data_IF_923040078720
#
_entry.id   IF_923040078720
#
_cell.length_a   1.000
_cell.length_b   1.000
_cell.length_c   1.000
_cell.angle_alpha   90.00
_cell.angle_beta   90.00
_cell.angle_gamma   90.00
#
_symmetry.space_group_name_H-M   'P 1'
#
loop_
_entity.id
_entity.type
_entity.pdbx_description
1 polymer ?
#
# COMPACT_ATOMS: atom_id res chain seq x y z
N UNK A 1 32.06 47.18 19.18
CA UNK A 1 30.87 46.49 19.90
C UNK A 1 30.93 46.28 21.01
N UNK A 2 30.22 46.95 22.30
CA UNK A 2 30.77 46.77 23.25
C UNK A 2 30.65 45.19 24.13
N UNK A 3 31.79 44.72 24.24
CA UNK A 3 32.11 43.22 24.56
C UNK A 3 31.36 43.01 25.83
N UNK A 4 29.61 42.92 25.62
CA UNK A 4 29.14 41.91 27.07
C UNK A 4 29.68 40.64 27.25
N UNK A 5 30.64 41.07 28.58
CA UNK A 5 31.10 39.54 29.51
C UNK A 5 29.66 38.62 29.96
N UNK A 6 29.44 38.39 29.62
CA UNK A 6 28.62 37.24 30.04
C UNK A 6 29.23 36.29 31.12
N UNK A 7 28.29 36.21 32.43
CA UNK A 7 28.83 35.86 33.18
C UNK A 7 28.28 34.39 33.50
N UNK A 8 29.18 33.08 33.19
CA UNK A 8 27.99 31.87 32.88
C UNK A 8 28.39 30.91 34.60
N UNK A 9 27.37 30.66 34.88
CA UNK A 9 27.39 30.37 36.68
C UNK A 9 27.19 28.60 36.57
N UNK A 10 26.83 28.33 35.26
CA UNK A 10 26.82 26.53 35.25
C UNK A 10 27.85 25.59 35.96
N UNK A 11 27.56 24.93 36.55
CA UNK A 11 28.43 24.08 37.36
C UNK A 11 28.76 22.73 36.39
N UNK A 12 28.19 22.26 35.36
CA UNK A 12 28.74 21.70 34.30
C UNK A 12 28.01 22.14 32.94
N UNK A 13 29.37 22.44 32.17
CA UNK A 13 28.89 22.73 30.66
C UNK A 13 28.39 21.98 29.77
N UNK A 14 28.68 21.91 28.37
CA UNK A 14 27.95 21.26 27.50
C UNK A 14 28.21 20.37 27.25
N UNK A 15 27.73 19.29 27.11
CA UNK A 15 28.51 18.28 26.84
C UNK A 15 28.88 17.51 25.49
N UNK A 16 27.93 18.47 24.59
CA UNK A 16 27.47 18.57 23.01
C UNK A 16 27.82 20.48 22.98
N UNK A 17 28.03 20.68 21.81
CA UNK A 17 27.85 22.02 21.48
C UNK A 17 26.58 21.85 20.55
N UNK A 18 25.96 23.27 20.93
CA UNK A 18 24.30 23.33 20.26
C UNK A 18 24.52 23.39 18.83
N UNK A 19 23.98 22.49 17.77
CA UNK A 19 23.85 22.21 16.77
C UNK A 19 23.44 23.33 16.04
N UNK A 20 23.89 23.50 14.37
CA UNK A 20 22.88 25.01 13.61
C UNK A 20 21.33 23.81 13.63
N UNK A 21 20.64 25.21 14.53
CA UNK A 21 18.99 25.02 14.51
C UNK A 21 18.57 24.62 13.18
N UNK A 22 18.87 24.82 12.17
CA UNK A 22 18.09 25.18 10.71
C UNK A 22 18.40 23.79 10.08
N UNK A 23 19.59 22.89 10.43
CA UNK A 23 20.11 21.89 9.96
C UNK A 23 19.36 20.80 8.97
N UNK A 24 18.31 20.65 9.85
CA UNK A 24 16.95 20.08 9.57
C UNK A 24 16.65 20.49 8.30
N UNK A 25 16.32 21.47 7.75
CA UNK A 25 15.80 22.52 6.56
C UNK A 25 16.50 22.51 6.04
N UNK A 26 17.57 22.71 5.99
CA UNK A 26 18.71 23.20 4.76
C UNK A 26 19.51 21.68 4.25
N UNK A 27 19.50 20.74 5.23
CA UNK A 27 20.02 19.33 4.57
C UNK A 27 18.90 18.35 3.78
N UNK A 28 17.65 18.90 4.19
CA UNK A 28 16.62 18.20 3.72
C UNK A 28 16.18 18.80 1.87
N UNK A 29 16.55 20.07 1.70
CA UNK A 29 16.27 20.92 0.73
C UNK A 29 17.49 20.57 -0.43
N UNK A 30 18.58 20.64 0.51
CA UNK A 30 20.06 20.45 -0.19
C UNK A 30 19.78 19.05 -0.98
N UNK A 31 19.55 17.79 -0.25
CA UNK A 31 19.10 16.89 -0.56
C UNK A 31 18.26 16.75 -1.93
N UNK A 32 17.45 17.03 -1.89
CA UNK A 32 16.00 17.56 -2.97
C UNK A 32 16.45 18.03 -4.02
N UNK A 33 17.60 19.00 -3.97
CA UNK A 33 17.79 19.58 -5.00
C UNK A 33 19.27 19.44 -5.72
N UNK A 34 20.08 18.88 -4.93
CA UNK A 34 21.64 18.09 -5.45
C UNK A 34 22.58 19.12 -6.34
N UNK A 35 22.08 20.93 -5.77
CA UNK A 35 23.49 21.32 -6.24
C UNK A 35 24.49 21.31 -6.67
N UNK A 36 25.55 20.83 -5.47
CA UNK A 36 26.65 20.67 -5.40
C UNK A 36 27.34 19.30 -6.49
N UNK A 37 25.85 18.78 -7.56
CA UNK A 37 26.92 17.50 -8.09
C UNK A 37 26.25 17.96 -9.58
N UNK A 38 27.41 17.36 -10.80
CA UNK A 38 26.87 17.81 -11.96
C UNK A 38 25.44 17.29 -12.20
N UNK A 39 25.10 16.65 -13.48
CA UNK A 39 24.32 16.33 -14.05
C UNK A 39 24.34 15.13 -13.70
N UNK A 40 25.14 14.03 -14.08
CA UNK A 40 25.83 13.05 -14.27
C UNK A 40 26.40 12.35 -12.66
N UNK A 41 26.05 12.77 -12.24
CA UNK A 41 26.56 12.60 -10.11
C UNK A 41 25.68 12.61 -9.37
N UNK A 42 24.42 13.29 -10.06
CA UNK A 42 22.93 13.30 -9.09
C UNK A 42 23.15 11.99 -9.32
N UNK A 43 22.36 11.64 -7.38
CA UNK A 43 21.65 10.40 -7.12
C UNK A 43 20.21 10.04 -8.17
N UNK A 44 20.65 9.13 -8.86
CA UNK A 44 18.88 9.22 -9.67
C UNK A 44 17.80 8.56 -8.31
N UNK A 45 17.94 8.19 -7.36
CA UNK A 45 16.94 8.04 -6.24
C UNK A 45 16.90 8.90 -5.09
N UNK A 46 17.22 9.84 -5.42
CA UNK A 46 16.62 10.65 -4.28
C UNK A 46 16.78 12.57 -5.36
N UNK A 47 15.51 12.52 -4.27
CA UNK A 47 15.39 14.43 -5.05
C UNK A 47 14.24 14.93 -6.00
N UNK A 48 15.02 15.79 -6.73
CA UNK A 48 14.43 16.14 -7.78
C UNK A 48 14.28 15.23 -8.86
N UNK A 49 15.50 14.34 -9.03
CA UNK A 49 16.41 13.79 -9.90
C UNK A 49 15.21 12.42 -10.35
N UNK A 50 14.95 11.80 -8.71
CA UNK A 50 14.34 10.88 -8.71
C UNK A 50 12.87 11.15 -9.27
N UNK A 51 12.03 12.14 -8.90
CA UNK A 51 10.96 12.52 -9.25
C UNK A 51 11.12 12.58 -11.01
N UNK A 52 12.22 12.96 -11.28
CA UNK A 52 11.96 12.93 -13.30
C UNK A 52 12.06 11.84 -13.58
N UNK A 53 12.99 10.63 -13.19
CA UNK A 53 12.93 8.78 -13.38
C UNK A 53 11.90 8.65 -13.31
N UNK A 54 10.86 9.08 -11.92
CA UNK A 54 9.98 8.38 -11.82
C UNK A 54 8.80 8.67 -12.83
N UNK A 55 8.83 10.14 -13.43
CA UNK A 55 7.57 10.48 -14.85
C UNK A 55 7.87 10.38 -15.92
N UNK A 56 9.15 10.32 -16.15
CA UNK A 56 10.55 9.85 -17.29
C UNK A 56 10.11 8.31 -17.53
N UNK A 57 10.44 7.84 -18.72
CA UNK A 57 9.80 8.06 -20.41
C UNK A 57 8.17 8.44 -20.01
N UNK A 58 7.77 9.40 -21.19
CA UNK A 58 6.48 9.59 -21.31
C UNK A 58 6.13 9.03 -22.60
N UNK A 59 5.41 7.85 -22.64
CA UNK A 59 5.00 7.87 -24.12
C UNK A 59 3.75 7.32 -24.49
N UNK A 60 3.28 7.95 -25.69
CA UNK A 60 2.31 8.22 -26.37
C UNK A 60 1.08 6.55 -26.30
N UNK A 61 0.13 7.27 -26.60
CA UNK A 61 -0.87 5.79 -26.37
C UNK A 61 -0.99 4.84 -27.15
N UNK A 62 0.13 5.12 -28.60
CA UNK A 62 0.26 4.00 -29.65
C UNK A 62 1.76 3.31 -29.73
N UNK A 63 2.34 3.99 -28.73
CA UNK A 63 3.54 3.52 -28.64
C UNK A 63 4.68 4.34 -29.83
N UNK A 64 3.96 5.38 -30.84
CA UNK A 64 4.57 5.82 -31.54
C UNK A 64 5.40 6.75 -31.35
N UNK A 65 5.88 7.45 -30.08
CA UNK A 65 6.32 8.83 -30.06
C UNK A 65 6.63 8.44 -28.00
N UNK A 66 8.33 8.62 -28.05
CA UNK A 66 8.49 8.50 -26.41
C UNK A 66 9.66 9.94 -26.20
N UNK A 67 9.18 10.56 -25.15
CA UNK A 67 9.67 11.83 -24.43
C UNK A 67 10.70 10.93 -23.70
N UNK A 68 11.82 11.09 -23.51
CA UNK A 68 13.03 10.93 -22.97
C UNK A 68 13.64 12.12 -22.03
N UNK A 69 13.71 11.68 -20.38
CA UNK A 69 14.41 12.82 -19.67
C UNK A 69 16.23 12.61 -19.67
N UNK A 70 16.47 13.68 -20.32
CA UNK A 70 18.34 13.41 -20.02
C UNK A 70 18.96 14.53 -18.76
N UNK A 71 18.48 15.45 -18.07
CA UNK A 71 19.02 16.46 -16.76
C UNK A 71 17.73 17.04 -16.71
N UNK A 72 18.12 17.56 -15.48
CA UNK A 72 17.55 18.98 -14.95
C UNK A 72 18.69 20.18 -14.69
N UNK A 73 18.24 21.04 -15.18
CA UNK A 73 18.97 22.37 -14.55
C UNK A 73 18.12 23.81 -13.77
N UNK A 74 18.35 23.86 -12.75
CA UNK A 74 18.34 25.42 -12.16
C UNK A 74 19.36 26.39 -12.25
N UNK A 75 19.03 27.44 -13.27
CA UNK A 75 19.36 28.77 -13.77
C UNK A 75 19.77 29.95 -12.38
N UNK A 76 20.42 30.95 -12.72
CA UNK A 76 20.56 31.92 -12.19
C UNK A 76 18.82 32.30 -11.62
N UNK A 77 18.40 33.03 -10.22
CA UNK A 77 17.29 33.79 -10.11
C UNK A 77 17.29 35.22 -11.01
N UNK A 78 16.63 35.25 -11.65
CA UNK A 78 16.38 36.53 -12.23
C UNK A 78 16.40 37.67 -11.48
N UNK A 79 16.00 37.71 -10.62
CA UNK A 79 15.65 38.94 -9.40
C UNK A 79 15.97 38.56 -7.97
N UNK A 80 16.52 39.89 -7.58
CA UNK A 80 16.99 39.70 -6.20
C UNK A 80 15.88 39.37 -4.95
N UNK A 81 15.93 39.41 -4.10
CA UNK A 81 15.27 38.65 -2.92
C UNK A 81 14.58 40.38 -2.60
N UNK A 82 15.11 41.45 -2.70
CA UNK A 82 14.22 42.58 -2.39
C UNK A 82 13.14 43.02 -3.68
N UNK A 83 13.89 42.98 -4.92
CA UNK A 83 12.94 42.81 -6.04
C UNK A 83 12.15 41.88 -5.64
N UNK A 84 12.24 40.92 -5.89
CA UNK A 84 10.92 39.91 -5.48
C UNK A 84 9.91 40.47 -4.44
N UNK A 85 10.39 40.97 -3.44
CA UNK A 85 9.65 41.40 -2.51
C UNK A 85 8.59 42.48 -3.10
N UNK A 86 9.11 43.94 -3.10
CA UNK A 86 8.88 45.08 -3.95
C UNK A 86 7.64 44.19 -4.94
N UNK A 87 8.14 43.98 -5.88
CA UNK A 87 7.18 43.38 -7.49
C UNK A 87 6.28 42.23 -6.69
N UNK A 88 6.65 41.49 -5.73
CA UNK A 88 5.25 40.61 -5.68
C UNK A 88 5.24 39.09 -5.95
N UNK A 89 6.72 38.85 -6.77
CA UNK A 89 7.29 37.37 -7.20
C UNK A 89 7.55 37.07 -6.26
N UNK A 90 7.90 35.53 -6.98
CA UNK A 90 8.61 34.25 -6.43
C UNK A 90 10.23 34.52 -6.04
N UNK A 91 10.93 34.50 -5.36
CA UNK A 91 12.42 34.26 -5.11
C UNK A 91 12.93 33.22 -5.65
N UNK A 92 12.84 32.52 -6.82
CA UNK A 92 13.44 30.98 -7.30
C UNK A 92 14.36 31.13 -8.63
N UNK A 93 14.37 29.94 -8.71
CA UNK A 93 15.71 29.84 -10.04
C UNK A 93 14.69 28.78 -10.75
N UNK A 94 15.05 29.31 -12.72
CA UNK A 94 14.35 29.00 -12.94
C UNK A 94 14.41 27.45 -13.61
N UNK A 95 13.67 26.72 -13.32
CA UNK A 95 13.69 25.79 -13.92
C UNK A 95 13.36 24.63 -14.94
N UNK A 96 14.92 24.24 -15.88
CA UNK A 96 14.51 23.52 -17.26
C UNK A 96 14.96 22.07 -16.57
N UNK A 97 14.10 21.58 -17.77
CA UNK A 97 14.84 19.76 -18.27
C UNK A 97 14.92 19.94 -19.28
N UNK A 98 16.46 19.19 -20.06
CA UNK A 98 16.62 18.38 -21.01
C UNK A 98 15.77 17.00 -21.33
N UNK A 99 15.49 17.41 -22.94
CA UNK A 99 14.60 16.04 -22.96
C UNK A 99 14.98 15.87 -24.31
N UNK A 100 14.49 14.91 -24.58
CA UNK A 100 14.41 14.01 -26.10
C UNK A 100 13.65 13.31 -26.41
N UNK A 101 13.16 13.84 -28.27
CA UNK A 101 11.99 13.10 -28.15
C UNK A 101 11.86 12.11 -29.29
N UNK A 102 11.78 11.20 -29.40
CA UNK A 102 12.10 9.92 -30.12
C UNK A 102 10.66 9.73 -30.63
N UNK A 103 10.38 9.64 -32.21
CA UNK A 103 9.48 9.42 -33.17
C UNK A 103 9.95 7.80 -33.64
N UNK A 104 8.75 7.05 -33.75
CA UNK A 104 8.98 6.00 -34.76
C UNK A 104 9.03 5.97 -35.76
N UNK A 105 10.45 5.52 -36.83
CA UNK A 105 10.63 5.83 -38.26
C UNK A 105 11.19 7.15 -38.56
N UNK A 106 11.72 7.51 -38.06
CA UNK A 106 12.20 9.16 -37.89
C UNK A 106 13.56 9.08 -36.83
N UNK A 107 14.79 9.13 -37.96
CA UNK A 107 15.88 9.72 -37.04
C UNK A 107 16.36 10.90 -36.43
N UNK A 108 15.87 11.77 -37.09
CA UNK A 108 15.99 13.14 -36.59
C UNK A 108 15.01 12.74 -34.69
N UNK A 109 16.44 13.09 -34.21
CA UNK A 109 15.67 13.09 -32.40
C UNK A 109 16.37 14.38 -32.01
N UNK A 110 15.47 15.54 -31.73
CA UNK A 110 15.75 16.64 -31.01
C UNK A 110 15.13 16.18 -29.23
N UNK A 111 16.84 17.30 -29.34
CA UNK A 111 17.01 17.31 -27.52
C UNK A 111 16.66 18.95 -27.70
N UNK A 112 16.09 19.31 -26.28
CA UNK A 112 15.40 20.43 -26.25
C UNK A 112 15.67 21.20 -24.54
N UNK A 113 15.63 21.85 -24.16
CA UNK A 113 15.79 22.20 -22.67
C UNK A 113 14.07 22.99 -22.71
N UNK A 114 13.45 22.61 -21.82
CA UNK A 114 11.86 23.31 -21.73
C UNK A 114 11.45 23.43 -20.42
N UNK A 115 11.65 25.04 -20.23
CA UNK A 115 11.38 25.93 -18.97
C UNK A 115 9.70 24.68 -18.47
N UNK A 116 10.11 24.56 -16.95
CA UNK A 116 8.74 23.87 -16.12
C UNK A 116 8.34 24.91 -15.45
N UNK A 117 9.39 25.79 -14.60
CA UNK A 117 8.98 27.27 -13.55
C UNK A 117 10.06 27.41 -12.71
N UNK A 118 9.80 28.04 -11.85
CA UNK A 118 10.86 28.33 -10.59
C UNK A 118 10.73 27.37 -9.65
N UNK A 119 11.81 27.45 -8.84
CA UNK A 119 12.22 26.16 -7.76
C UNK A 119 12.37 27.68 -6.90
N UNK A 120 11.86 27.60 -5.52
CA UNK A 120 11.77 28.86 -4.89
C UNK A 120 13.61 28.77 -3.94
N UNK A 121 14.34 29.92 -3.80
CA UNK A 121 15.93 29.87 -3.05
C UNK A 121 15.58 29.83 -1.55
N UNK A 122 16.19 28.53 -0.33
CA UNK A 122 16.26 28.90 0.54
C UNK A 122 17.07 30.18 1.08
N UNK A 123 16.55 30.91 2.07
CA UNK A 123 17.30 32.04 2.07
C UNK A 123 17.26 31.61 4.21
N UNK A 124 18.20 32.04 5.14
CA UNK A 124 18.16 32.60 5.84
C UNK A 124 18.52 31.06 7.18
N UNK A 125 17.99 30.04 6.16
CA UNK A 125 18.42 28.56 6.97
C UNK A 125 16.79 28.00 7.33
N UNK A 126 15.90 28.57 6.07
CA UNK A 126 14.67 27.80 6.06
C UNK A 126 13.30 28.60 5.40
N UNK A 127 13.61 30.14 4.94
CA UNK A 127 12.74 30.94 4.38
C UNK A 127 13.21 31.00 2.92
N UNK A 128 11.74 31.33 2.28
CA UNK A 128 11.29 31.36 1.38
C UNK A 128 10.50 32.72 0.98
N UNK A 129 10.54 33.47 -0.32
CA UNK A 129 9.69 34.61 -0.96
C UNK A 129 9.16 33.36 -1.72
N UNK A 130 7.61 33.93 -1.27
CA UNK A 130 6.56 33.39 -2.33
C UNK A 130 5.81 34.49 -2.61
N UNK A 131 5.54 34.78 -3.89
CA UNK A 131 4.26 35.52 -3.53
C UNK A 131 4.81 37.33 -3.00
N UNK A 132 6.06 37.66 -3.17
CA UNK A 132 6.65 38.59 -2.53
C UNK A 132 6.83 38.21 -0.56
N UNK A 133 6.06 37.04 -0.13
CA UNK A 133 5.99 37.19 1.31
C UNK A 133 7.28 36.27 1.74
N UNK A 134 7.87 36.72 3.07
CA UNK A 134 8.55 35.40 3.40
C UNK A 134 7.60 34.49 4.07
N UNK A 135 8.06 33.03 3.73
CA UNK A 135 7.69 31.40 4.10
C UNK A 135 8.08 30.67 4.94
N UNK A 136 8.32 29.91 5.62
CA UNK A 136 9.01 28.82 6.37
C UNK A 136 7.66 27.44 6.12
N UNK A 137 8.55 26.43 5.70
CA UNK A 137 7.89 25.33 5.61
C UNK A 137 8.21 24.11 7.06
N UNK A 138 7.19 24.13 7.43
CA UNK A 138 7.49 23.05 8.70
C UNK A 138 7.39 21.77 8.51
N UNK A 139 8.57 21.15 8.92
CA UNK A 139 8.69 19.37 9.15
C UNK A 139 6.82 19.24 9.69
N UNK A 140 6.36 18.35 8.81
CA UNK A 140 5.28 17.29 9.13
C UNK A 140 5.71 16.11 10.03
N UNK A 141 5.02 15.86 11.40
CA UNK A 141 4.82 14.95 11.78
C UNK A 141 3.38 14.10 11.11
N UNK A 142 3.97 12.85 10.51
CA UNK A 142 2.77 12.02 10.05
C UNK A 142 2.94 10.65 10.33
N UNK A 143 2.04 9.62 10.41
CA UNK A 143 2.11 7.86 10.26
C UNK A 143 2.96 7.21 9.18
N UNK A 144 4.16 6.97 9.81
CA UNK A 144 4.81 6.16 9.12
C UNK A 144 4.01 4.94 7.97
N UNK A 145 4.15 5.40 6.52
CA UNK A 145 4.52 3.93 5.69
C UNK A 145 4.60 2.65 6.82
N UNK A 146 4.15 1.23 6.53
CA UNK A 146 3.74 0.47 7.06
C UNK A 146 2.64 -0.51 7.04
N UNK A 147 2.67 -1.46 8.45
CA UNK A 147 1.40 -1.60 9.17
C UNK A 147 1.31 -1.03 10.71
N UNK A 148 0.16 -0.61 11.07
CA UNK A 148 -0.65 -0.22 12.21
C UNK A 148 -1.76 -0.94 12.99
N UNK A 149 -1.39 -1.41 14.24
CA UNK A 149 -1.93 -2.66 14.93
C UNK A 149 -2.89 -1.54 15.89
N UNK A 150 -4.27 -1.84 15.79
CA UNK A 150 -5.14 -1.32 17.38
C UNK A 150 -6.26 -1.63 18.05
N UNK A 151 -7.03 -1.26 19.04
CA UNK A 151 -8.49 -1.43 19.36
C UNK A 151 -9.47 -0.40 17.99
N UNK A 152 -10.51 -0.98 17.34
CA UNK A 152 -11.11 -0.32 16.44
C UNK A 152 -12.24 0.47 18.00
N UNK A 153 -12.74 -0.17 18.66
CA UNK A 153 -13.83 -0.29 19.71
C UNK A 153 -13.87 -1.14 21.04
N UNK A 154 -13.65 -0.86 22.10
CA UNK A 154 -14.04 -1.94 23.33
C UNK A 154 -15.28 -1.37 24.01
N UNK A 155 -16.17 -1.77 23.18
CA UNK A 155 -17.88 -1.29 23.49
C UNK A 155 -18.36 -3.33 24.42
N UNK A 156 -18.43 -3.08 25.63
CA UNK A 156 -18.86 -4.20 26.10
C UNK A 156 -17.90 -5.32 26.75
N UNK A 157 -16.96 -5.02 26.80
CA UNK A 157 -15.51 -5.46 27.62
C UNK A 157 -15.00 -6.44 26.38
N UNK A 158 -15.03 -6.56 25.16
CA UNK A 158 -14.02 -7.65 24.21
C UNK A 158 -13.95 -6.29 23.46
N UNK A 159 -12.30 -6.64 23.22
CA UNK A 159 -11.60 -5.39 22.45
C UNK A 159 -11.75 -5.87 20.73
N UNK A 160 -12.47 -4.67 20.07
CA UNK A 160 -12.59 -5.54 18.64
C UNK A 160 -10.92 -4.95 18.20
N UNK A 161 -10.48 -5.66 17.68
CA UNK A 161 -8.75 -5.84 17.01
C UNK A 161 -8.92 -5.01 15.32
N UNK A 162 -7.91 -4.24 14.95
CA UNK A 162 -8.26 -3.66 13.62
C UNK A 162 -6.80 -3.17 13.15
N UNK A 163 -6.84 -3.47 11.90
CA UNK A 163 -5.13 -3.34 11.26
C UNK A 163 -5.10 -1.94 9.98
N UNK A 164 -4.84 -1.12 10.09
CA UNK A 164 -4.08 -0.54 9.01
C UNK A 164 -3.12 -0.26 8.41
N UNK A 165 -2.76 -0.42 6.84
CA UNK A 165 -1.81 -0.87 6.04
C UNK A 165 -1.73 0.42 5.40
N UNK A 166 -0.57 1.28 5.91
CA UNK A 166 -0.51 3.02 5.59
C UNK A 166 0.51 2.96 3.87
N UNK A 167 0.31 2.80 2.71
CA UNK A 167 1.68 2.95 2.01
C UNK A 167 1.78 3.97 1.88
N UNK A 168 3.39 4.93 1.06
CA UNK A 168 3.91 6.21 0.94
C UNK A 168 3.17 6.59 0.11
N UNK A 169 2.74 5.89 -0.93
CA UNK A 169 2.00 6.63 -1.76
C UNK A 169 0.34 5.29 -1.88
N UNK A 170 -0.48 5.81 -2.34
CA UNK A 170 -1.44 4.83 -2.66
C UNK A 170 -2.78 4.61 -1.82
N UNK A 171 -3.85 3.69 -1.94
CA UNK A 171 -4.54 4.10 -1.09
C UNK A 171 -4.26 3.15 0.08
N UNK A 172 -5.26 3.87 1.26
CA UNK A 172 -5.09 2.77 2.09
C UNK A 172 -6.05 1.85 2.68
N UNK A 173 -5.31 0.66 2.99
CA UNK A 173 -6.46 -0.61 3.25
C UNK A 173 -6.16 -0.89 4.80
N UNK A 174 -7.68 -0.85 5.72
CA UNK A 174 -8.22 -0.51 7.08
C UNK A 174 -9.00 -2.00 6.82
N UNK A 175 -8.38 -3.03 8.05
CA UNK A 175 -9.18 -4.09 8.55
C UNK A 175 -9.83 -3.83 10.24
N UNK A 176 -11.10 -4.39 10.22
CA UNK A 176 -11.63 -4.12 11.39
C UNK A 176 -12.23 -5.73 11.79
N UNK A 177 -12.40 -6.45 13.10
CA UNK A 177 -13.29 -7.27 13.36
C UNK A 177 -14.43 -6.15 14.06
N UNK A 178 -15.69 -7.14 13.11
CA UNK A 178 -17.07 -6.66 13.78
C UNK A 178 -17.35 -7.37 15.26
N UNK A 179 -18.65 -7.20 15.52
CA UNK A 179 -19.34 -7.30 16.63
C UNK A 179 -19.68 -9.01 16.41
N UNK A 180 -19.86 -9.00 14.51
CA UNK A 180 -20.37 -10.43 14.21
C UNK A 180 -19.30 -11.38 14.78
N UNK A 181 -17.79 -11.32 14.68
CA UNK A 181 -16.92 -12.35 14.69
C UNK A 181 -16.51 -12.36 13.00
N UNK A 182 -16.82 -11.30 12.57
CA UNK A 182 -16.05 -10.76 11.14
C UNK A 182 -14.98 -10.13 10.81
N UNK A 183 -14.19 -10.51 10.22
CA UNK A 183 -13.04 -9.99 9.63
C UNK A 183 -13.33 -8.96 8.20
N UNK A 184 -13.56 -7.74 8.75
CA UNK A 184 -13.99 -7.27 7.81
C UNK A 184 -12.98 -5.83 7.24
N UNK A 185 -12.67 -5.50 5.61
CA UNK A 185 -11.57 -4.57 5.11
C UNK A 185 -12.50 -3.04 4.74
N UNK A 186 -12.00 -2.15 4.08
CA UNK A 186 -11.62 -1.21 2.96
C UNK A 186 -10.72 -0.34 2.46
N UNK A 187 -10.90 0.21 1.13
CA UNK A 187 -10.14 0.59 0.92
C UNK A 187 -10.00 2.10 0.71
N UNK A 188 -9.62 2.94 1.32
CA UNK A 188 -10.18 4.38 1.54
C UNK A 188 -11.08 4.73 2.15
N UNK A 189 -12.40 5.29 1.44
CA UNK A 189 -13.79 5.25 1.89
C UNK A 189 -14.66 4.45 1.21
N UNK A 190 -14.06 3.23 0.76
CA UNK A 190 -15.06 2.33 0.00
C UNK A 190 -15.99 1.76 1.19
N UNK A 191 -17.29 0.89 0.73
CA UNK A 191 -17.86 -0.14 1.16
C UNK A 191 -17.11 -1.16 1.58
N UNK A 192 -17.42 -1.52 3.32
CA UNK A 192 -16.69 -2.74 3.79
C UNK A 192 -16.77 -3.85 2.76
N UNK A 193 -15.92 -4.82 2.57
CA UNK A 193 -15.83 -6.45 2.47
C UNK A 193 -15.26 -7.33 3.42
N UNK A 194 -15.31 -8.59 3.09
CA UNK A 194 -14.81 -9.39 3.74
C UNK A 194 -13.11 -9.45 3.59
N UNK A 195 -12.23 -9.74 4.04
CA UNK A 195 -10.74 -9.27 3.81
C UNK A 195 -10.20 -10.34 3.39
N UNK A 196 -10.71 -11.76 3.21
CA UNK A 196 -10.41 -12.70 2.41
C UNK A 196 -10.50 -12.55 1.07
N UNK A 197 -11.58 -11.49 0.53
CA UNK A 197 -11.74 -10.89 -0.58
C UNK A 197 -10.42 -10.20 -1.30
N UNK A 198 -9.85 -9.64 -0.38
CA UNK A 198 -8.77 -8.96 -0.91
C UNK A 198 -7.88 -9.81 -0.86
N UNK A 199 -7.14 -11.09 -0.33
CA UNK A 199 -6.43 -12.18 -0.17
C UNK A 199 -6.58 -12.48 -1.17
N UNK A 200 -7.45 -13.38 -1.80
CA UNK A 200 -7.78 -13.77 -2.77
C UNK A 200 -7.78 -13.16 -4.16
N UNK A 201 -7.55 -11.76 -3.95
CA UNK A 201 -7.35 -11.21 -5.17
C UNK A 201 -5.91 -10.51 -5.31
N UNK A 202 -5.17 -10.79 -4.10
CA UNK A 202 -3.51 -10.46 -4.39
C UNK A 202 -3.05 -11.57 -5.09
N UNK A 203 -3.62 -12.67 -4.66
CA UNK A 203 -2.65 -13.96 -5.85
C UNK A 203 -3.66 -15.23 -5.57
N UNK A 204 -3.55 -15.93 -6.78
CA UNK A 204 -4.22 -16.79 -7.01
C UNK A 204 -3.83 -18.24 -6.22
N UNK A 205 -3.14 -17.92 -6.20
CA UNK A 205 -2.14 -18.82 -4.80
C UNK A 205 -3.00 -18.94 -3.64
N UNK A 206 -3.71 -17.90 -3.39
CA UNK A 206 -4.38 -17.75 -2.25
C UNK A 206 -5.86 -17.72 -2.64
N UNK A 207 -6.00 -18.28 -3.32
CA UNK A 207 -7.37 -17.69 -3.94
C UNK A 207 -8.46 -18.60 -3.24
N UNK A 208 -8.15 -19.88 -2.93
CA UNK A 208 -9.17 -20.97 -2.86
C UNK A 208 -9.55 -21.05 -1.84
N UNK A 209 -10.83 -21.74 -1.62
CA UNK A 209 -11.32 -21.96 -0.10
C UNK A 209 -10.56 -23.08 1.04
N UNK A 210 -10.70 -24.09 0.14
CA UNK A 210 -10.37 -24.92 1.11
C UNK A 210 -8.27 -24.37 1.28
N UNK A 211 -7.33 -23.60 0.53
CA UNK A 211 -6.19 -23.26 0.77
C UNK A 211 -6.19 -22.58 2.30
N UNK A 212 -7.67 -21.36 2.05
CA UNK A 212 -7.37 -20.41 3.04
C UNK A 212 -7.77 -21.13 4.03
N UNK A 213 -8.50 -21.87 4.24
CA UNK A 213 -8.79 -22.91 5.67
C UNK A 213 -7.37 -23.35 6.13
N UNK A 214 -6.92 -24.34 5.16
CA UNK A 214 -5.81 -24.37 5.58
C UNK A 214 -4.42 -23.61 6.10
N UNK A 215 -4.64 -22.47 5.58
CA UNK A 215 -3.73 -21.58 6.43
C UNK A 215 -4.04 -20.55 7.53
N UNK A 216 -5.25 -20.83 8.27
CA UNK A 216 -6.39 -20.55 9.35
C UNK A 216 -6.43 -21.58 10.27
N UNK A 217 -6.32 -22.67 9.68
CA UNK A 217 -6.94 -23.81 10.82
C UNK A 217 -6.23 -24.96 10.82
N UNK A 218 -6.60 -25.67 11.64
CA UNK A 218 -5.66 -27.06 11.76
C UNK A 218 -6.57 -28.18 11.30
N UNK A 219 -6.38 -28.50 9.75
CA UNK A 219 -7.25 -29.38 9.07
C UNK A 219 -6.90 -30.31 9.19
N UNK A 220 -7.69 -31.33 9.68
CA UNK A 220 -7.54 -33.07 10.06
C UNK A 220 -8.70 -34.05 9.06
N UNK A 221 -8.09 -34.97 8.80
CA UNK A 221 -9.08 -35.93 7.91
C UNK A 221 -9.40 -36.55 9.07
N UNK A 222 -10.58 -37.07 8.81
CA UNK A 222 -11.84 -37.90 9.99
C UNK A 222 -12.07 -38.69 9.29
N UNK A 223 -12.55 -39.93 9.99
CA UNK A 223 -13.53 -41.00 9.16
C UNK A 223 -15.08 -40.24 9.73
N UNK A 224 -15.39 -40.92 8.69
CA UNK A 224 -17.34 -40.78 8.59
C UNK A 224 -18.02 -40.87 9.68
N UNK A 225 -17.55 -41.68 10.30
CA UNK A 225 -17.92 -41.94 11.56
C UNK A 225 -17.58 -41.64 12.81
N UNK A 226 -16.86 -40.73 12.49
CA UNK A 226 -16.12 -39.93 13.74
C UNK A 226 -17.10 -38.49 13.57
N UNK A 227 -17.51 -37.96 12.61
CA UNK A 227 -17.94 -36.71 11.80
C UNK A 227 -18.88 -36.27 13.41
N UNK A 228 -18.93 -35.45 13.58
CA UNK A 228 -19.90 -34.01 14.21
C UNK A 228 -20.62 -33.14 13.43
N UNK A 229 -21.74 -32.93 13.97
CA UNK A 229 -22.72 -31.60 12.99
C UNK A 229 -21.39 -30.33 13.68
N UNK A 230 -20.68 -30.47 15.01
CA UNK A 230 -20.18 -28.75 15.16
C UNK A 230 -18.85 -28.65 14.00
N UNK A 231 -18.59 -29.79 13.48
CA UNK A 231 -17.25 -30.17 12.68
C UNK A 231 -17.86 -28.95 11.23
N UNK A 232 -16.67 -28.22 11.24
CA UNK A 232 -17.26 -27.07 9.70
C UNK A 232 -16.05 -28.26 8.52
N UNK A 233 -16.79 -28.22 7.56
CA UNK A 233 -16.25 -28.88 6.15
C UNK A 233 -14.90 -28.43 5.49
N UNK A 234 -13.77 -28.72 5.12
CA UNK A 234 -12.27 -28.15 4.66
C UNK A 234 -12.60 -28.41 3.42
N UNK A 235 -13.05 -29.09 2.85
CA UNK A 235 -14.00 -29.91 1.16
C UNK A 235 -14.94 -29.63 0.90
N UNK A 236 -15.45 -29.20 -0.64
CA UNK A 236 -16.83 -29.62 -0.94
C UNK A 236 -17.11 -31.28 -0.61
N UNK A 237 -18.36 -31.36 0.19
CA UNK A 237 -18.51 -32.62 0.23
C UNK A 237 -19.66 -33.47 -0.44
N UNK A 238 -19.90 -33.97 -1.21
CA UNK A 238 -20.27 -34.32 -2.61
C UNK A 238 -20.62 -36.15 -2.49
N UNK A 239 -21.86 -36.81 -2.36
CA UNK A 239 -22.37 -37.92 -2.34
C UNK A 239 -21.98 -38.20 -3.75
N UNK A 240 -20.97 -39.48 -3.89
CA UNK A 240 -20.30 -40.38 -4.85
C UNK A 240 -22.04 -40.83 -5.88
N UNK A 241 -22.96 -41.41 -5.00
CA UNK A 241 -23.92 -41.80 -5.86
C UNK A 241 -25.25 -40.57 -6.29
N UNK A 242 -25.47 -40.26 -5.81
CA UNK A 242 -26.20 -38.84 -5.92
C UNK A 242 -25.78 -38.01 -6.93
N UNK A 243 -24.71 -37.50 -6.76
CA UNK A 243 -23.61 -36.06 -7.16
C UNK A 243 -24.35 -34.88 -6.59
N UNK A 244 -24.88 -35.41 -5.40
CA UNK A 244 -25.98 -33.81 -4.52
C UNK A 244 -24.41 -33.48 -3.55
N UNK A 245 -24.26 -32.20 -3.51
CA UNK A 245 -23.69 -31.74 -2.48
C UNK A 245 -24.65 -32.00 -1.53
N UNK A 246 -23.45 -32.43 -0.76
CA UNK A 246 -23.83 -32.72 0.85
C UNK A 246 -23.64 -31.24 1.71
N UNK A 247 -22.46 -30.76 1.65
CA UNK A 247 -21.91 -29.90 2.57
C UNK A 247 -20.74 -28.93 1.55
N UNK A 248 -20.97 -27.57 1.82
CA UNK A 248 -19.94 -27.01 0.98
C UNK A 248 -18.52 -26.84 2.00
N UNK A 249 -17.82 -26.43 1.52
CA UNK A 249 -16.25 -26.02 1.59
C UNK A 249 -16.69 -24.79 2.98
N UNK A 250 -15.99 -24.66 3.91
CA UNK A 250 -16.01 -23.30 4.96
C UNK A 250 -17.38 -23.48 5.89
N UNK A 251 -18.59 -24.48 5.25
CA UNK A 251 -19.68 -24.75 5.96
C UNK A 251 -19.90 -25.29 7.34
N UNK A 252 -20.81 -25.55 8.41
CA UNK A 252 -20.63 -26.07 9.44
C UNK A 252 -21.24 -27.43 9.02
N UNK A 253 -21.06 -28.53 9.47
CA UNK A 253 -21.58 -30.23 8.85
C UNK A 253 -22.99 -30.31 9.24
N UNK A 254 -23.89 -29.86 10.59
CA UNK A 254 -24.63 -29.45 10.79
C UNK A 254 -25.36 -30.94 10.57
N UNK A 255 -26.80 -30.55 10.03
CA UNK A 255 -28.07 -31.42 9.88
C UNK A 255 -27.40 -32.66 8.73
N UNK A 256 -26.21 -31.86 8.03
CA UNK A 256 -25.86 -33.20 6.88
C UNK A 256 -25.52 -34.07 7.27
N UNK A 257 -24.83 -33.80 8.77
CA UNK A 257 -24.19 -35.19 9.08
C UNK A 257 -24.40 -36.66 9.15
N UNK A 258 -25.43 -36.43 9.28
CA UNK A 258 -26.58 -38.13 8.81
C UNK A 258 -26.49 -38.43 7.50
N UNK A 259 -26.60 -37.59 6.65
CA UNK A 259 -26.51 -37.98 5.45
C UNK A 259 -25.08 -38.10 4.77
N UNK A 260 -23.89 -37.77 5.22
CA UNK A 260 -22.56 -38.00 5.15
C UNK A 260 -22.22 -39.25 5.84
N UNK A 261 -22.13 -39.44 6.67
CA UNK A 261 -22.27 -40.76 7.36
C UNK A 261 -22.93 -42.23 6.58
N UNK A 262 -24.08 -41.60 5.81
CA UNK A 262 -25.20 -42.88 5.27
C UNK A 262 -24.21 -42.84 3.74
N UNK A 263 -23.17 -42.09 3.50
CA UNK A 263 -22.53 -41.80 2.01
C UNK A 263 -21.62 -43.04 2.07
N UNK A 264 -21.03 -43.39 1.07
CA UNK A 264 -19.90 -44.21 0.65
C UNK A 264 -18.57 -43.77 0.83
N UNK A 265 -19.01 -42.54 1.23
CA UNK A 265 -17.38 -41.78 1.97
C UNK A 265 -16.52 -42.00 3.15
N UNK A 266 -15.61 -43.04 2.91
CA UNK A 266 -14.51 -43.65 3.60
C UNK A 266 -14.04 -42.40 4.62
N UNK A 267 -13.23 -41.37 4.64
CA UNK A 267 -12.89 -40.36 5.10
C UNK A 267 -13.18 -38.74 4.73
N UNK A 268 -13.70 -37.61 5.15
CA UNK A 268 -13.47 -36.27 4.99
C UNK A 268 -12.98 -35.13 5.46
N UNK A 269 -12.06 -34.19 5.14
CA UNK A 269 -11.23 -33.35 5.56
C UNK A 269 -12.37 -32.32 6.29
N UNK A 270 -11.80 -32.25 7.44
CA UNK A 270 -12.69 -31.07 8.53
C UNK A 270 -11.86 -29.95 9.41
N UNK A 271 -12.43 -28.96 10.01
CA UNK A 271 -12.24 -28.59 11.09
C UNK A 271 -12.36 -28.81 12.49
N UNK A 272 -11.85 -29.38 13.17
CA UNK A 272 -13.15 -30.56 14.33
C UNK A 272 -12.37 -29.35 15.74
N UNK A 273 -11.36 -28.22 15.72
CA UNK A 273 -11.51 -27.11 16.42
C UNK A 273 -11.53 -25.87 16.27
N UNK A 274 -12.99 -25.55 16.52
CA UNK A 274 -13.04 -23.54 16.19
C UNK A 274 -12.95 -22.76 17.06
N UNK A 275 -11.82 -22.69 17.85
CA UNK A 275 -11.90 -21.90 19.04
C UNK A 275 -11.84 -20.54 18.84
N UNK A 276 -11.43 -20.39 17.41
CA UNK A 276 -11.48 -18.90 17.07
C UNK A 276 -12.83 -19.10 15.18
N UNK A 277 -13.70 -18.76 15.29
CA UNK A 277 -14.67 -18.94 14.27
C UNK A 277 -13.89 -17.65 13.71
N UNK A 278 -13.42 -16.77 13.99
CA UNK A 278 -13.20 -15.40 12.85
C UNK A 278 -13.14 -15.58 11.36
N UNK A 279 -12.66 -16.54 11.17
CA UNK A 279 -12.43 -16.49 9.56
C UNK A 279 -13.19 -17.66 8.90
N UNK A 280 -13.98 -18.29 9.53
CA UNK A 280 -14.93 -19.39 8.97
C UNK A 280 -16.30 -18.24 8.90
N UNK A 281 -16.56 -17.61 9.26
CA UNK A 281 -17.75 -16.30 9.74
C UNK A 281 -17.13 -15.48 8.47
N UNK A 282 -15.59 -15.19 8.58
CA UNK A 282 -15.83 -14.23 7.34
C UNK A 282 -15.59 -14.85 5.97
N UNK A 283 -15.62 -15.99 5.89
CA UNK A 283 -15.86 -16.75 4.57
C UNK A 283 -16.97 -16.53 3.91
N UNK A 284 -17.81 -16.97 5.34
CA UNK A 284 -19.75 -17.16 5.50
C UNK A 284 -20.00 -16.23 4.88
N UNK A 285 -19.62 -14.66 5.15
CA UNK A 285 -20.56 -13.47 4.80
C UNK A 285 -19.41 -12.84 3.45
N UNK A 286 -18.34 -12.77 2.73
CA UNK A 286 -17.59 -13.47 1.71
C UNK A 286 -18.73 -13.30 0.12
N UNK A 287 -19.87 -14.04 0.22
CA UNK A 287 -20.86 -14.18 -0.65
C UNK A 287 -20.21 -13.93 -2.12
N UNK A 288 -19.44 -14.79 -2.44
CA UNK A 288 -18.84 -15.07 -3.82
C UNK A 288 -19.56 -15.58 -4.98
N UNK A 289 -20.58 -16.37 -4.30
CA UNK A 289 -21.64 -17.18 -4.93
C UNK A 289 -22.69 -16.93 -6.38
N UNK A 290 -22.55 -15.68 -6.16
CA UNK A 290 -23.59 -15.23 -7.59
C UNK A 290 -22.72 -15.15 -8.68
N UNK A 291 -21.30 -15.47 -8.76
CA UNK A 291 -20.57 -15.56 -9.73
C UNK A 291 -20.28 -17.35 -10.23
N UNK A 292 -21.24 -17.86 -10.30
CA UNK A 292 -20.71 -19.26 -10.47
C UNK A 292 -20.11 -19.98 -11.72
N UNK A 293 -19.86 -18.87 -12.90
CA UNK A 293 -19.31 -19.13 -14.00
C UNK A 293 -18.00 -18.71 -14.07
N UNK A 294 -17.20 -18.54 -13.00
CA UNK A 294 -15.81 -17.63 -12.58
C UNK A 294 -14.72 -18.54 -11.22
N UNK A 295 -13.53 -18.37 -11.72
CA UNK A 295 -12.81 -18.80 -10.42
C UNK A 295 -12.92 -17.71 -8.83
N UNK A 296 -12.70 -18.20 -7.71
CA UNK A 296 -12.70 -17.71 -6.58
C UNK A 296 -11.97 -16.10 -6.80
N UNK A 297 -10.54 -16.37 -7.55
CA UNK A 297 -9.89 -15.03 -7.67
C UNK A 297 -10.45 -14.29 -8.43
N UNK A 298 -11.49 -14.64 -9.76
CA UNK A 298 -11.72 -13.63 -10.94
C UNK A 298 -13.22 -12.94 -9.87
N UNK A 299 -14.15 -13.76 -8.74
CA UNK A 299 -14.98 -13.11 -8.20
C UNK A 299 -14.73 -12.10 -7.24
N UNK A 300 -13.19 -12.64 -6.71
CA UNK A 300 -12.86 -11.81 -5.97
C UNK A 300 -12.55 -10.33 -6.51
N UNK A 301 -11.74 -10.57 -7.32
CA UNK A 301 -11.45 -9.22 -8.51
C UNK A 301 -12.74 -8.32 -8.85
N UNK A 302 -13.93 -9.35 -9.33
CA UNK A 302 -15.36 -8.53 -9.80
C UNK A 302 -15.62 -8.14 -8.48
N UNK A 303 -16.27 -8.59 -7.46
CA UNK A 303 -16.75 -8.08 -6.14
C UNK A 303 -15.56 -6.41 -5.64
N UNK A 304 -14.30 -6.28 -6.04
CA UNK A 304 -13.54 -5.51 -5.59
C UNK A 304 -13.74 -4.32 -6.54
N UNK A 305 -13.83 -4.50 -8.10
CA UNK A 305 -14.24 -3.89 -9.10
C UNK A 305 -15.57 -3.28 -9.07
N UNK A 306 -16.71 -3.62 -8.64
CA UNK A 306 -18.04 -3.35 -8.00
C UNK A 306 -18.12 -2.36 -6.94
N UNK A 307 -17.01 -2.36 -6.15
CA UNK A 307 -17.05 -1.35 -4.79
C UNK A 307 -15.96 -0.11 -5.15
N UNK A 308 -15.09 -0.09 -6.04
CA UNK A 308 -14.15 0.81 -6.39
C UNK A 308 -14.91 1.45 -7.56
N UNK A 309 -15.60 1.41 -8.53
CA UNK A 309 -16.09 1.53 -9.26
C UNK A 309 -18.12 1.26 -9.07
N UNK A 310 -18.59 1.49 -8.28
CA UNK A 310 -20.47 1.70 -8.49
C UNK A 310 -20.62 1.80 -10.30
N UNK A 311 -22.13 0.68 -10.19
CA UNK A 311 -22.57 1.23 -11.86
C UNK A 311 -22.09 0.95 -12.82
N UNK A 312 -20.88 0.51 -12.76
CA UNK A 312 -20.12 -0.19 -13.80
C UNK A 312 -20.17 -1.44 -14.32
N UNK A 313 -20.45 -2.50 -15.21
CA UNK A 313 -20.73 -3.58 -15.44
C UNK A 313 -19.19 -4.18 -15.28
N UNK A 314 -19.48 -4.97 -14.31
CA UNK A 314 -17.97 -5.57 -14.20
C UNK A 314 -17.59 -6.73 -14.91
N UNK A 315 -16.44 -6.84 -15.26
CA UNK A 315 -15.98 -7.67 -16.46
C UNK A 315 -14.53 -8.34 -16.24
N UNK A 316 -14.29 -9.27 -16.38
CA UNK A 316 -13.05 -9.93 -15.49
C UNK A 316 -11.48 -9.40 -15.94
N UNK A 317 -11.68 -9.16 -17.01
CA UNK A 317 -10.19 -8.42 -17.47
C UNK A 317 -10.15 -7.02 -16.90
N UNK A 318 -11.02 -6.21 -17.42
CA UNK A 318 -11.26 -4.73 -16.81
C UNK A 318 -11.08 -4.94 -14.87
N UNK A 319 -11.54 -5.92 -14.26
CA UNK A 319 -11.15 -5.72 -12.97
C UNK A 319 -9.82 -6.20 -12.71
N UNK A 320 -9.06 -7.40 -13.38
CA UNK A 320 -7.85 -7.50 -13.33
C UNK A 320 -6.98 -6.40 -13.32
N UNK A 321 -7.53 -5.69 -14.55
CA UNK A 321 -6.25 -4.63 -15.03
C UNK A 321 -6.25 -3.21 -14.15
N UNK A 322 -7.63 -3.08 -13.58
CA UNK A 322 -7.87 -1.98 -12.12
C UNK A 322 -7.37 -2.29 -11.20
N UNK A 323 -7.30 -3.95 -10.73
CA UNK A 323 -6.51 -3.93 -9.54
C UNK A 323 -5.24 -4.28 -9.60
N UNK A 324 -4.43 -4.40 -10.95
CA UNK A 324 -3.05 -4.75 -10.96
C UNK A 324 -2.83 -3.42 -11.31
N UNK A 325 -2.91 -2.24 -11.75
CA UNK A 325 -2.65 -0.70 -11.97
C UNK A 325 -2.86 0.13 -10.31
N UNK A 326 -3.76 -0.47 -9.64
CA UNK A 326 -3.96 0.07 -7.78
C UNK A 326 -3.29 -0.54 -6.98
N UNK A 327 -2.61 -1.87 -7.09
CA UNK A 327 -1.75 -2.06 -6.29
C UNK A 327 -0.21 -3.19 -6.48
N UNK A 328 -0.69 -3.32 -7.56
CA UNK A 328 0.86 -3.73 -7.94
C UNK A 328 1.89 -3.08 -9.43
N UNK A 329 0.92 -1.83 -9.29
CA UNK A 329 1.47 -0.20 -10.29
C UNK A 329 2.36 0.80 -9.07
N UNK A 330 3.52 0.30 -9.39
CA UNK A 330 5.21 1.11 -8.05
C UNK A 330 4.33 2.49 -8.43
N UNK A 331 3.85 2.91 -9.17
CA UNK A 331 3.72 4.49 -9.50
C UNK A 331 2.75 4.98 -9.15
N UNK A 332 1.69 4.07 -8.48
CA UNK A 332 0.40 4.32 -7.85
C UNK A 332 0.17 3.90 -6.49
N UNK A 333 0.71 2.48 -6.40
CA UNK A 333 0.69 2.34 -4.78
C UNK A 333 2.41 1.84 -4.54
N UNK A 334 3.16 2.18 -3.75
CA UNK A 334 4.17 1.89 -3.15
C UNK A 334 4.13 2.06 -1.57
N UNK A 335 4.63 0.95 -0.79
CA UNK A 335 4.86 0.89 0.47
C UNK A 335 5.95 1.86 1.16
N UNK A 336 7.00 1.94 -0.18
CA UNK A 336 8.31 2.77 0.02
C UNK A 336 9.19 2.18 1.14
N UNK A 337 10.90 2.48 1.12
CA UNK A 337 11.73 1.80 1.86
C UNK A 337 11.08 1.45 3.30
N UNK A 338 10.69 2.43 3.84
CA UNK A 338 10.12 2.37 5.31
C UNK A 338 8.98 1.79 5.42
N UNK A 339 8.33 1.54 4.76
CA UNK A 339 6.93 0.78 4.99
C UNK A 339 7.14 -0.62 4.71
N UNK A 340 8.07 -1.18 3.77
CA UNK A 340 8.42 -2.07 3.63
C UNK A 340 9.35 -2.57 4.75
N UNK A 341 10.32 -2.01 5.27
CA UNK A 341 11.01 -2.26 6.45
C UNK A 341 10.32 -2.69 7.29
N UNK A 342 9.30 -1.95 7.62
CA UNK A 342 8.39 -2.06 8.81
C UNK A 342 7.47 -3.57 9.17
N UNK A 343 6.72 -3.81 7.63
CA UNK A 343 6.43 -4.83 7.62
C UNK A 343 7.29 -5.96 7.44
N UNK A 344 8.43 -6.02 6.92
CA UNK A 344 9.62 -6.82 7.53
C UNK A 344 10.06 -7.30 8.83
N UNK A 345 10.23 -6.28 9.76
CA UNK A 345 10.70 -6.15 11.00
C UNK A 345 9.43 -7.10 11.63
N UNK A 346 8.23 -6.41 11.16
CA UNK A 346 7.32 -6.50 12.59
C UNK A 346 6.24 -7.99 12.12
N UNK A 347 7.03 -8.79 11.12
CA UNK A 347 6.81 -10.39 10.47
C UNK A 347 7.90 -11.13 10.12
N UNK A 348 9.14 -10.64 10.98
CA UNK A 348 10.26 -11.11 10.60
C UNK A 348 10.37 -11.99 9.31
N UNK A 349 10.01 -11.28 8.52
CA UNK A 349 10.08 -11.36 6.85
C UNK A 349 11.45 -10.87 6.29
N UNK A 350 12.04 -11.56 5.41
CA UNK A 350 13.18 -11.44 5.03
C UNK A 350 12.67 -10.68 3.13
N UNK A 351 12.27 -9.91 3.04
CA UNK A 351 12.14 -9.65 1.70
C UNK A 351 12.60 -8.12 0.98
N UNK A 352 13.36 -8.45 0.18
CA UNK A 352 13.98 -7.33 -0.78
C UNK A 352 13.04 -5.54 -0.33
N UNK A 353 14.61 -5.01 -0.39
CA UNK A 353 13.16 -3.37 0.63
C UNK A 353 13.08 -2.36 -0.98
N UNK A 354 13.26 -3.11 -2.41
CA UNK A 354 12.72 -2.93 -3.59
C UNK A 354 11.61 -3.51 -4.12
N UNK A 355 10.78 -4.26 -3.17
CA UNK A 355 9.77 -5.05 -3.53
C UNK A 355 8.65 -3.89 -2.33
N UNK A 356 7.89 -3.08 -3.32
CA UNK A 356 7.71 -1.90 -2.94
C UNK A 356 5.91 -2.05 -3.27
N UNK A 357 5.51 -3.13 -3.64
CA UNK A 357 3.54 -3.34 -3.86
C UNK A 357 3.75 -4.24 -2.31
N UNK A 358 2.30 -4.40 -2.26
CA UNK A 358 1.74 -5.48 -0.95
C UNK A 358 1.99 -6.38 -1.07
N UNK A 359 2.49 -7.36 -0.50
CA UNK A 359 2.10 -9.08 -1.42
C UNK A 359 0.81 -9.87 -0.78
N UNK A 360 0.36 -10.38 -1.25
CA UNK A 360 -0.46 -11.86 -0.37
C UNK A 360 0.31 -12.30 0.90
N UNK A 361 1.40 -12.27 1.03
CA UNK A 361 2.01 -12.91 1.95
C UNK A 361 2.37 -12.05 3.42
N UNK A 362 2.53 -11.15 2.93
CA UNK A 362 2.71 -9.70 3.86
C UNK A 362 1.08 -9.41 4.46
N UNK A 363 -0.18 -9.52 3.24
CA UNK A 363 -1.54 -9.48 4.04
C UNK A 363 -2.11 -10.60 4.68
N UNK A 364 -1.78 -12.06 4.51
CA UNK A 364 -1.81 -12.89 4.92
C UNK A 364 -1.68 -12.82 6.71
N UNK A 365 0.11 -12.43 7.08
CA UNK A 365 0.85 -12.12 8.48
C UNK A 365 0.08 -11.23 8.69
N UNK A 366 -0.85 -9.88 8.29
CA UNK A 366 -1.76 -8.79 8.77
C UNK A 366 -2.97 -9.79 9.35
N UNK A 367 -2.97 -10.80 8.69
CA UNK A 367 -4.40 -10.99 9.32
C UNK A 367 -4.10 -12.45 10.53
N UNK A 368 -3.04 -12.42 10.18
CA UNK A 368 -2.59 -13.77 11.20
C UNK A 368 -2.68 -13.19 12.46
N UNK A 369 -1.61 -12.08 12.51
CA UNK A 369 -1.61 -10.92 13.65
C UNK A 369 -2.50 -10.13 14.40
N UNK A 370 -3.90 -10.44 13.44
CA UNK A 370 -5.22 -10.45 14.49
C UNK A 370 -5.94 -11.28 14.72
N UNK A 371 -5.79 -12.82 14.25
CA UNK A 371 -5.73 -14.11 14.77
C UNK A 371 -5.32 -14.11 16.41
N UNK A 372 -3.70 -14.12 16.38
CA UNK A 372 -2.75 -13.93 17.81
C UNK A 372 -3.19 -13.12 18.57
#
# INVERSE_FOLDING_TARGET
>A
MLSQTVRDFSKRGDAVPVPTLTEVQRGAYERFLQLDKTHDQRVVTLGLESLLHEVFPIESYDGSMKLEYLYYKLDDPRYTPEECKELRLTYGMPFRIGVRLRREGIDEIPEEEIYLGEIPIMMGGGEFIVNGAERCIVSQLHRSPGVDFGIASSIADRPLHSARIIPERGSWIELEVTKKDVLTMRIDQSTKIAATTFLRALDEAFSSTDKLLDLFYDVQEIKVEKLLPEHYSAEVIIDTDSGEELCRVGAQIGDAVEAIQASELKTVRVISNTTDPLMLNTLAEERLDFLAEVTEHEAALLKIYGRLRPGNPPQVDKARQLFAEKFFDVNRYRLGKVGRFRINRKFDMDVPEDVMHIRAEDFLSVIRYILD
#
